data_IF_610750693616
#
_entry.id   IF_610750693616
#
_cell.length_a   1.000
_cell.length_b   1.000
_cell.length_c   1.000
_cell.angle_alpha   90.00
_cell.angle_beta   90.00
_cell.angle_gamma   90.00
#
_symmetry.space_group_name_H-M   'P 1'
#
loop_
_entity.id
_entity.type
_entity.pdbx_description
1 polymer ?
#
# COMPACT_ATOMS: atom_id res chain seq x y z
N UNK A 1 5.86 -7.41 -9.04
CA UNK A 1 4.90 -8.33 -9.63
C UNK A 1 4.12 -8.89 -9.49
N UNK A 2 3.28 -10.12 -9.94
CA UNK A 2 2.23 -10.74 -9.71
C UNK A 2 2.00 -11.40 -8.76
N UNK A 3 1.26 -11.25 -7.67
CA UNK A 3 1.24 -11.90 -6.35
C UNK A 3 -0.61 -12.16 -6.04
N UNK A 4 -0.62 -13.66 -5.77
CA UNK A 4 -2.15 -13.57 -4.91
C UNK A 4 -1.92 -13.36 -3.40
N UNK A 5 -2.98 -12.39 -3.19
CA UNK A 5 -2.97 -11.81 -2.22
C UNK A 5 -4.33 -12.49 -1.36
N UNK A 6 -4.93 -13.35 -1.49
CA UNK A 6 -6.05 -13.97 -0.81
C UNK A 6 -5.92 -14.28 0.69
N UNK A 7 -4.62 -14.47 0.99
CA UNK A 7 -4.44 -14.38 2.21
C UNK A 7 -4.95 -12.88 3.29
N UNK A 8 -4.59 -12.16 2.49
CA UNK A 8 -5.01 -10.37 2.58
C UNK A 8 -6.25 -9.53 2.34
N UNK A 9 -7.34 -10.63 2.10
CA UNK A 9 -8.65 -10.28 1.43
C UNK A 9 -9.52 -10.60 2.31
N UNK A 10 -10.50 -9.37 3.02
CA UNK A 10 -11.27 -9.36 4.08
C UNK A 10 -13.05 -10.07 3.26
N UNK A 11 -13.67 -10.93 3.97
CA UNK A 11 -14.73 -11.50 3.67
C UNK A 11 -15.79 -10.32 2.93
N UNK A 12 -16.56 -10.65 1.66
CA UNK A 12 -17.49 -9.95 1.21
C UNK A 12 -17.00 -9.32 -0.15
N UNK A 13 -15.28 -9.57 -0.01
CA UNK A 13 -14.92 -8.86 -1.53
C UNK A 13 -15.91 -8.87 -2.91
N UNK A 14 -16.07 -8.04 -3.82
CA UNK A 14 -16.23 -8.89 -5.22
C UNK A 14 -15.83 -9.06 -5.90
N UNK A 15 -14.68 -9.04 -6.05
CA UNK A 15 -13.68 -9.67 -7.22
C UNK A 15 -13.88 -10.70 -7.15
N UNK A 16 -13.57 -11.30 -8.77
CA UNK A 16 -13.61 -12.68 -9.15
C UNK A 16 -12.37 -13.17 -8.91
N UNK A 17 -11.08 -12.58 -8.82
CA UNK A 17 -9.78 -13.56 -8.19
C UNK A 17 -8.84 -12.40 -6.87
N UNK A 18 -7.98 -13.38 -6.37
CA UNK A 18 -7.69 -12.12 -5.44
C UNK A 18 -6.12 -12.13 -6.00
N UNK A 19 -5.41 -12.29 -6.80
CA UNK A 19 -4.56 -11.56 -7.65
C UNK A 19 -4.53 -10.39 -8.06
N UNK A 20 -3.19 -9.77 -7.41
CA UNK A 20 -2.61 -7.76 -8.33
C UNK A 20 -1.48 -7.94 -8.33
N UNK A 21 -0.83 -7.56 -9.20
CA UNK A 21 0.20 -6.91 -9.80
C UNK A 21 0.93 -5.66 -8.72
N UNK A 22 1.82 -5.88 -7.72
CA UNK A 22 2.26 -4.59 -7.13
C UNK A 22 3.41 -4.69 -7.98
N UNK A 23 3.44 -3.10 -8.26
CA UNK A 23 4.53 -2.13 -9.39
C UNK A 23 5.49 -1.79 -8.74
N UNK A 24 5.55 -1.26 -6.97
CA UNK A 24 6.66 -0.57 -6.20
C UNK A 24 6.00 -0.91 -5.15
N UNK A 25 7.21 -0.95 -4.16
CA UNK A 25 6.75 -0.81 -2.80
C UNK A 25 8.12 -0.13 -1.88
N UNK A 26 7.71 1.35 -1.90
CA UNK A 26 8.60 1.77 -0.92
C UNK A 26 7.99 2.11 0.62
N UNK A 27 9.51 2.15 1.43
CA UNK A 27 9.62 1.93 3.15
C UNK A 27 10.30 3.12 3.46
N UNK A 28 10.15 4.22 4.06
CA UNK A 28 10.74 5.68 4.70
C UNK A 28 10.47 5.39 6.12
N UNK A 29 11.81 5.60 6.37
CA UNK A 29 11.95 6.28 7.76
C UNK A 29 11.85 7.57 8.29
N UNK A 30 11.05 8.47 9.01
CA UNK A 30 11.79 9.86 9.08
C UNK A 30 11.09 9.85 10.77
N UNK A 31 11.99 10.01 11.20
CA UNK A 31 12.02 9.90 13.22
C UNK A 31 11.37 8.33 13.72
N UNK A 32 10.47 9.03 13.90
CA UNK A 32 9.55 7.27 14.79
C UNK A 32 8.12 7.36 14.01
N UNK A 33 8.02 7.86 12.61
CA UNK A 33 7.30 7.89 11.72
C UNK A 33 7.70 7.11 10.76
N UNK A 34 7.09 5.50 10.14
CA UNK A 34 7.36 4.89 9.18
C UNK A 34 6.19 5.18 8.01
N UNK A 35 6.82 5.45 6.93
CA UNK A 35 6.06 5.68 5.97
C UNK A 35 6.03 4.21 4.72
N UNK A 36 4.92 3.57 4.36
CA UNK A 36 4.81 2.48 3.61
C UNK A 36 4.00 3.10 2.37
N UNK A 37 4.88 2.96 0.77
CA UNK A 37 3.97 3.56 -0.07
C UNK A 37 3.71 2.16 -0.79
N UNK A 38 2.65 1.75 -1.36
CA UNK A 38 2.28 0.18 -2.05
C UNK A 38 1.58 0.87 -3.46
N UNK A 39 2.60 0.56 -4.76
CA UNK A 39 1.73 1.01 -6.29
C UNK A 39 1.28 -0.18 -6.35
N UNK A 40 -0.03 -0.43 -6.98
CA UNK A 40 -0.48 -1.65 -7.38
C UNK A 40 -1.51 -1.55 -8.57
N UNK A 41 -1.89 -2.69 -9.42
CA UNK A 41 -3.03 -2.70 -10.46
C UNK A 41 -4.25 -2.67 -9.74
N UNK A 42 -4.70 -2.25 -8.51
CA UNK A 42 -5.58 -2.35 -7.67
C UNK A 42 -5.53 -2.95 -6.17
N UNK A 43 -6.40 -2.58 -5.12
CA UNK A 43 -6.28 -3.29 -4.13
C UNK A 43 -7.81 -4.63 -3.27
N UNK A 44 -7.26 -5.59 -3.05
CA UNK A 44 -8.74 -6.14 -2.61
C UNK A 44 -9.14 -5.43 -1.35
N UNK A 45 -10.21 -5.37 -1.15
CA UNK A 45 -10.99 -5.23 0.15
C UNK A 45 -10.41 -5.49 1.40
N UNK A 46 -9.79 -4.51 2.58
CA UNK A 46 -8.81 -4.60 3.53
C UNK A 46 -7.37 -4.39 3.28
N UNK A 47 -6.89 -5.21 1.80
CA UNK A 47 -5.51 -5.69 1.71
C UNK A 47 -4.96 -5.14 2.32
N UNK A 48 -4.41 -3.61 2.14
CA UNK A 48 -3.24 -2.91 2.81
C UNK A 48 -3.43 -2.86 4.04
N UNK A 49 -4.24 -3.29 4.97
CA UNK A 49 -4.16 -2.80 6.11
C UNK A 49 -4.13 -4.62 7.17
N UNK A 50 -4.70 -5.36 6.64
CA UNK A 50 -4.24 -6.40 6.88
C UNK A 50 -2.59 -7.13 6.38
N UNK A 51 -2.41 -6.69 5.29
CA UNK A 51 -0.61 -6.62 5.06
C UNK A 51 0.28 -5.96 6.04
N UNK A 52 -0.19 -4.62 6.54
CA UNK A 52 0.46 -3.49 7.20
C UNK A 52 0.36 -4.02 9.08
N UNK A 53 -1.12 -5.13 8.91
CA UNK A 53 -0.67 -5.51 10.66
C UNK A 53 0.15 -6.34 10.76
N UNK A 54 0.28 -7.51 9.65
CA UNK A 54 1.27 -8.85 9.76
C UNK A 54 2.79 -7.88 9.65
N UNK A 55 2.89 -6.81 8.81
CA UNK A 55 3.82 -6.43 8.75
C UNK A 55 4.45 -5.67 10.53
N UNK A 56 3.85 -5.37 10.83
CA UNK A 56 3.83 -4.63 11.92
C UNK A 56 4.34 -5.82 12.85
N UNK A 57 3.54 -6.89 12.92
CA UNK A 57 3.56 -7.91 13.86
C UNK A 57 5.43 -8.60 13.49
N UNK A 58 5.70 -8.73 12.68
CA UNK A 58 6.98 -9.12 12.06
C UNK A 58 8.19 -8.03 12.93
N UNK A 59 7.87 -6.33 12.38
CA UNK A 59 8.63 -6.03 12.87
C UNK A 59 9.06 -5.36 14.45
N UNK A 60 7.74 -6.06 15.49
CA UNK A 60 7.70 -5.82 16.51
C UNK A 60 8.07 -7.50 16.75
N UNK A 61 8.87 -8.44 15.95
CA UNK A 61 9.18 -9.88 16.83
C UNK A 61 8.12 -10.49 17.18
N UNK A 62 7.08 -10.51 16.92
CA UNK A 62 5.45 -11.25 17.76
C UNK A 62 5.18 -12.34 16.51
N UNK A 63 5.50 -12.27 15.26
CA UNK A 63 5.63 -12.97 14.17
C UNK A 63 6.76 -12.89 13.67
N UNK A 64 7.40 -14.07 13.35
CA UNK A 64 8.57 -14.62 11.98
C UNK A 64 8.54 -14.07 10.83
N UNK A 65 9.72 -13.71 10.15
CA UNK A 65 9.50 -13.61 8.40
C UNK A 65 9.01 -14.83 7.87
N UNK A 66 9.65 -16.21 8.53
CA UNK A 66 9.24 -17.20 7.51
C UNK A 66 8.12 -17.44 7.78
N UNK A 67 7.04 -17.26 8.45
CA UNK A 67 5.70 -17.76 9.27
C UNK A 67 4.70 -16.74 8.47
N UNK A 68 5.43 -15.50 8.13
CA UNK A 68 4.75 -14.35 7.40
C UNK A 68 4.67 -14.98 6.10
N UNK A 69 5.31 -15.49 5.14
CA UNK A 69 6.06 -16.27 4.00
C UNK A 69 4.85 -17.37 4.06
N UNK A 70 5.02 -18.30 5.02
CA UNK A 70 4.21 -19.43 5.01
C UNK A 70 2.71 -18.81 5.26
N UNK A 71 2.29 -18.41 5.65
CA UNK A 71 0.87 -17.83 5.82
C UNK A 71 0.04 -16.86 4.54
N UNK A 72 1.20 -16.55 3.92
CA UNK A 72 0.87 -15.73 2.40
C UNK A 72 0.50 -16.86 1.66
N UNK A 73 1.94 -17.83 1.52
CA UNK A 73 2.19 -19.04 0.22
C UNK A 73 0.82 -19.90 0.38
N UNK A 74 0.53 -20.03 1.60
CA UNK A 74 -0.65 -21.45 2.20
C UNK A 74 -1.96 -20.64 1.69
N UNK A 75 -2.18 -19.16 1.47
CA UNK A 75 -3.43 -18.83 1.58
C UNK A 75 -4.41 -18.19 3.47
N UNK A 76 -3.12 -18.16 4.13
CA UNK A 76 -3.81 -18.75 5.75
C UNK A 76 -4.89 -17.39 5.90
N UNK A 77 -5.81 -17.06 4.87
CA UNK A 77 -7.01 -16.09 5.89
C UNK A 77 -7.25 -16.37 7.09
N UNK A 78 -7.13 -17.46 7.47
CA UNK A 78 -7.62 -17.78 8.88
C UNK A 78 -6.80 -17.33 10.28
N UNK A 79 -5.51 -17.05 9.32
CA UNK A 79 -4.58 -16.73 10.25
C UNK A 79 -4.48 -15.01 10.32
N UNK A 80 -4.72 -14.20 9.42
CA UNK A 80 -4.64 -13.04 8.80
C UNK A 80 -6.09 -12.03 9.10
N UNK A 81 -6.45 -11.94 10.47
CA UNK A 81 -7.54 -11.65 11.10
C UNK A 81 -7.37 -9.93 11.33
N UNK A 82 -6.40 -9.99 12.21
CA UNK A 82 -6.32 -8.68 12.24
C UNK A 82 -5.88 -7.43 11.15
N UNK A 83 -6.27 -6.19 11.49
CA UNK A 83 -6.14 -5.40 10.47
C UNK A 83 -5.40 -3.98 11.26
N UNK A 84 -4.37 -3.46 10.82
CA UNK A 84 -3.77 -2.28 11.05
C UNK A 84 -4.97 -1.03 11.07
N UNK A 85 -4.97 -0.33 12.00
CA UNK A 85 -6.04 0.81 12.22
C UNK A 85 -6.25 1.81 11.13
N UNK A 86 -7.57 2.37 10.54
CA UNK A 86 -7.19 3.10 9.89
C UNK A 86 -6.78 4.45 9.27
N UNK A 87 -6.40 5.15 10.53
CA UNK A 87 -6.29 6.68 10.73
C UNK A 87 -4.62 6.72 9.71
N UNK A 88 -3.63 5.64 9.62
CA UNK A 88 -2.46 6.24 8.83
C UNK A 88 -2.89 5.77 7.30
N UNK A 89 -4.38 4.76 6.93
CA UNK A 89 -4.16 5.05 5.41
C UNK A 89 -4.59 5.76 5.21
N UNK A 90 -3.82 6.19 3.50
CA UNK A 90 -4.10 7.04 2.76
C UNK A 90 -3.99 6.87 1.70
N UNK A 91 -5.17 6.92 0.49
CA UNK A 91 -4.96 6.60 -1.02
C UNK A 91 -4.54 7.82 -1.58
N UNK A 92 -3.47 7.90 -2.08
CA UNK A 92 -2.65 8.89 -2.47
C UNK A 92 -2.71 9.18 -4.43
N UNK A 93 -2.86 8.26 -4.95
CA UNK A 93 -3.58 8.33 -6.48
C UNK A 93 -4.12 7.29 -6.84
N UNK A 94 -4.69 7.48 -7.95
CA UNK A 94 -5.80 6.05 -8.29
C UNK A 94 -5.39 6.93 -10.11
N UNK A 95 -4.37 6.17 -10.83
CA UNK A 95 -4.19 5.81 -12.18
C UNK A 95 -5.27 5.76 -13.23
N UNK A 96 -5.52 6.07 -14.26
CA UNK A 96 -6.70 6.08 -15.74
C UNK A 96 -5.36 5.80 -16.41
N UNK A 97 -6.05 4.86 -17.75
CA UNK A 97 -5.51 4.66 -18.82
C UNK A 97 -5.45 5.95 -20.11
N UNK A 98 -6.48 6.65 -19.42
CA UNK A 98 -6.53 7.82 -20.20
C UNK A 98 -6.96 9.22 -19.06
N UNK A 99 -6.02 10.67 -19.67
CA UNK A 99 -6.57 11.46 -18.68
C UNK A 99 -7.70 11.89 -18.62
N UNK A 100 -8.09 11.82 -17.26
CA UNK A 100 -9.61 12.28 -16.98
C UNK A 100 -9.40 13.66 -16.77
N UNK A 101 -8.72 14.14 -16.30
CA UNK A 101 -8.66 15.66 -15.63
C UNK A 101 -7.65 16.61 -16.67
N UNK A 102 -8.06 17.46 -16.98
CA UNK A 102 -6.44 18.38 -17.12
C UNK A 102 -5.51 18.71 -16.46
N UNK A 103 -4.32 18.84 -16.57
CA UNK A 103 -3.07 19.22 -16.05
C UNK A 103 -3.49 20.49 -14.85
N UNK A 104 -3.92 20.97 -14.97
CA UNK A 104 -4.19 22.22 -14.00
C UNK A 104 -5.24 21.83 -13.00
N UNK A 105 -5.90 20.38 -13.21
CA UNK A 105 -6.84 20.06 -11.86
C UNK A 105 -6.01 18.60 -11.30
N UNK A 106 -4.70 19.04 -11.14
CA UNK A 106 -4.44 17.91 -10.34
C UNK A 106 -3.51 18.83 -9.32
N UNK A 107 -4.59 18.52 -8.25
CA UNK A 107 -3.95 18.70 -6.91
C UNK A 107 -3.21 17.37 -6.63
N UNK A 108 -1.98 18.11 -6.14
CA UNK A 108 -1.19 17.57 -5.40
C UNK A 108 -1.74 17.28 -3.58
N UNK A 109 -2.77 15.71 -3.53
CA UNK A 109 -3.04 15.64 -2.56
C UNK A 109 -1.95 14.19 -1.53
N UNK A 110 -0.85 15.05 -1.41
CA UNK A 110 0.08 14.43 -0.72
C UNK A 110 -0.48 15.41 1.02
N UNK A 111 -0.90 14.13 1.84
CA UNK A 111 -0.85 14.55 3.53
C UNK A 111 0.44 14.81 3.65
N UNK A 112 0.14 16.05 3.70
CA UNK A 112 1.84 17.15 4.77
C UNK A 112 1.19 16.37 6.43
N UNK A 113 2.35 15.90 6.67
CA UNK A 113 2.46 15.75 8.07
C UNK A 113 3.24 16.06 8.96
N UNK A 114 3.63 17.29 9.34
CA UNK A 114 4.34 18.22 9.77
C UNK A 114 4.53 17.92 11.41
N UNK A 115 5.69 17.64 11.49
CA UNK A 115 6.14 16.52 12.75
C UNK A 115 7.08 17.92 13.69
N UNK A 116 7.31 18.86 13.01
CA UNK A 116 7.91 20.01 14.41
C UNK A 116 7.54 21.33 13.02
N UNK A 117 7.81 22.63 13.54
CA UNK A 117 7.41 24.10 12.77
C UNK A 117 8.69 23.89 12.39
N UNK A 118 10.10 23.29 12.71
CA UNK A 118 10.97 23.57 11.86
C UNK A 118 11.48 22.73 10.10
N UNK A 119 10.86 22.12 10.34
CA UNK A 119 11.28 21.20 9.54
C UNK A 119 10.76 21.90 7.80
N UNK A 120 11.40 22.19 6.75
CA UNK A 120 10.84 22.69 5.32
C UNK A 120 10.14 21.57 4.71
N UNK A 121 8.54 22.07 4.09
CA UNK A 121 8.11 20.83 3.54
C UNK A 121 8.58 20.26 2.59
N UNK A 122 8.67 18.77 2.65
CA UNK A 122 9.47 17.95 1.91
C UNK A 122 9.08 18.37 0.28
N UNK A 123 10.06 18.48 -0.67
CA UNK A 123 10.01 18.45 -1.91
C UNK A 123 9.22 17.70 -2.68
N UNK A 124 7.93 17.95 -3.13
CA UNK A 124 7.15 16.99 -4.01
C UNK A 124 7.76 16.18 -4.62
N UNK A 125 7.56 14.88 -4.47
CA UNK A 125 7.76 13.63 -5.42
C UNK A 125 7.82 13.51 -6.96
N UNK A 126 9.57 13.64 -7.22
CA UNK A 126 9.34 13.44 -9.17
C UNK A 126 8.91 12.34 -9.34
N UNK A 127 8.16 11.73 -9.63
CA UNK A 127 6.98 11.11 -10.26
C UNK A 127 8.07 10.62 -11.78
N UNK A 128 7.93 9.46 -11.86
CA UNK A 128 9.18 8.95 -13.09
C UNK A 128 7.59 9.30 -13.82
N UNK A 129 7.96 9.95 -15.37
CA UNK A 129 7.41 10.28 -16.66
C UNK A 129 7.20 9.61 -17.55
N UNK A 130 6.43 8.48 -17.26
CA UNK A 130 6.03 7.54 -18.16
C UNK A 130 5.66 5.96 -17.66
N UNK A 131 4.09 5.69 -17.69
CA UNK A 131 3.87 4.45 -17.79
C UNK A 131 4.13 4.57 -19.27
N UNK A 132 4.91 3.10 -19.61
CA UNK A 132 5.21 3.06 -20.86
C UNK A 132 3.58 2.56 -21.39
N UNK A 133 3.06 3.04 -22.73
CA UNK A 133 2.29 2.70 -23.57
C UNK A 133 2.58 1.90 -23.96
N UNK A 134 2.88 0.55 -23.92
CA UNK A 134 3.00 -0.83 -24.67
C UNK A 134 2.01 -2.05 -24.06
N UNK A 135 0.91 -1.86 -24.47
CA UNK A 135 -0.24 -3.02 -24.64
C UNK A 135 -0.69 -3.48 -26.14
#
# INVERSE_FOLDING_TARGET
>A
GLHDFSAFMRAGSRRAHARTTVQEVDVQRNGDLLRVEIQASGFLYGMVRLLMAQLVAVGEHRLSPEIFEERWKQRRRDLVKDAAPPHGLCLLRAGYPIELFSKAGWYDCQPWFFLAESDPPPEPPTFPKTINQDL
#
